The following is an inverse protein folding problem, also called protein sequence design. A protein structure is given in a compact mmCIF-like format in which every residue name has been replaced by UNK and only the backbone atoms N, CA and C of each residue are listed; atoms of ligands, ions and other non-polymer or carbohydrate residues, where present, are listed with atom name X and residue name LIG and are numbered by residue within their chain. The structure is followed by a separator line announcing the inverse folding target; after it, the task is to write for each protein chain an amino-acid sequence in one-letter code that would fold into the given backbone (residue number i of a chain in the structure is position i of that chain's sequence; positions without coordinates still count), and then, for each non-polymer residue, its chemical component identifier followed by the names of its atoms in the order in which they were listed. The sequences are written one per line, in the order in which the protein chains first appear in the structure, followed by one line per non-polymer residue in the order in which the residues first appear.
data_IF_116212021970
#
_entry.id   IF_116212021970
#
_cell.length_a   1.000
_cell.length_b   1.000
_cell.length_c   1.000
_cell.angle_alpha   90.00
_cell.angle_beta   90.00
_cell.angle_gamma   90.00
#
_symmetry.space_group_name_H-M   'P 1'
#
loop_
_entity.id
_entity.type
_entity.pdbx_description
1 polymer ?
#
# COMPACT_ATOMS: atom_id res chain seq x y z
N UNK A 1 -68.18 -19.66 8.42
CA UNK A 1 -67.25 -18.92 8.34
C UNK A 1 -65.72 -18.80 9.21
N UNK A 2 -64.66 -19.47 8.99
CA UNK A 2 -63.59 -19.52 10.00
C UNK A 2 -62.84 -18.86 8.65
N UNK A 3 -62.29 -17.44 9.18
CA UNK A 3 -60.89 -16.60 8.45
C UNK A 3 -59.82 -17.50 9.24
N UNK A 4 -58.80 -17.99 8.13
CA UNK A 4 -57.66 -18.76 8.73
C UNK A 4 -56.69 -17.22 8.40
N UNK A 5 -56.05 -17.15 9.46
CA UNK A 5 -54.97 -16.19 9.06
C UNK A 5 -54.10 -16.81 8.39
N UNK A 6 -53.77 -16.20 7.30
CA UNK A 6 -52.18 -16.43 5.90
C UNK A 6 -50.81 -15.56 6.85
N UNK A 7 -49.91 -16.31 6.68
CA UNK A 7 -48.59 -16.00 7.18
C UNK A 7 -48.66 -15.76 5.81
N UNK A 8 -47.14 -14.36 5.91
CA UNK A 8 -46.32 -14.22 4.82
C UNK A 8 -45.26 -15.47 4.46
N UNK A 9 -45.22 -15.81 5.15
CA UNK A 9 -44.79 -17.94 4.87
C UNK A 9 -46.01 -18.93 4.10
N UNK A 10 -46.92 -18.54 3.85
CA UNK A 10 -48.31 -19.06 3.22
C UNK A 10 -47.87 -18.86 2.02
N UNK A 11 -46.96 -18.70 1.29
CA UNK A 11 -46.80 -18.60 -0.68
C UNK A 11 -46.40 -19.82 -0.68
N UNK A 12 -47.33 -20.37 -1.43
CA UNK A 12 -47.47 -21.79 -1.93
C UNK A 12 -45.92 -22.42 -2.73
N UNK A 13 -45.06 -22.80 -2.42
CA UNK A 13 -43.53 -23.04 -3.20
C UNK A 13 -44.22 -23.96 -4.32
N UNK A 14 -44.93 -23.71 -5.39
CA UNK A 14 -45.06 -24.06 -6.14
C UNK A 14 -44.44 -23.88 -7.25
N UNK A 15 -43.36 -23.30 -7.75
CA UNK A 15 -42.65 -22.70 -9.14
C UNK A 15 -42.34 -24.66 -9.24
N UNK A 16 -42.74 -25.25 -10.31
CA UNK A 16 -41.76 -26.08 -10.83
C UNK A 16 -40.72 -26.10 -11.60
N UNK A 17 -39.86 -25.71 -10.84
CA UNK A 17 -38.22 -25.35 -11.69
C UNK A 17 -37.63 -27.14 -11.60
N UNK A 18 -37.67 -27.49 -12.32
CA UNK A 18 -36.79 -28.68 -12.86
C UNK A 18 -35.98 -29.95 -11.79
N UNK A 19 -36.36 -30.91 -11.29
CA UNK A 19 -36.58 -32.14 -10.96
C UNK A 19 -34.95 -31.92 -9.64
N UNK A 20 -34.93 -31.00 -8.92
CA UNK A 20 -33.81 -30.58 -7.89
C UNK A 20 -34.77 -31.69 -6.95
N UNK A 21 -34.63 -32.69 -6.50
CA UNK A 21 -34.49 -33.36 -5.15
C UNK A 21 -34.77 -32.67 -3.91
N UNK A 22 -36.02 -32.46 -3.49
CA UNK A 22 -36.23 -31.97 -2.41
C UNK A 22 -35.28 -32.11 -0.93
N UNK A 23 -34.19 -31.58 -1.07
CA UNK A 23 -33.45 -31.85 0.27
C UNK A 23 -33.80 -31.45 1.44
N UNK A 24 -34.85 -32.69 1.90
CA UNK A 24 -35.26 -32.34 3.50
C UNK A 24 -34.47 -31.95 4.91
N UNK A 25 -34.68 -31.06 5.35
CA UNK A 25 -33.67 -30.81 6.59
C UNK A 25 -34.05 -31.61 7.63
N UNK A 26 -33.20 -32.51 8.28
CA UNK A 26 -33.48 -33.15 9.39
C UNK A 26 -32.98 -32.63 10.45
N UNK A 27 -33.81 -32.29 11.88
CA UNK A 27 -33.63 -31.76 12.88
C UNK A 27 -32.07 -31.22 13.10
N UNK A 28 -31.42 -33.08 13.00
CA UNK A 28 -29.77 -33.12 13.32
C UNK A 28 -29.25 -32.13 12.35
N UNK A 29 -29.72 -31.16 11.22
CA UNK A 29 -29.18 -30.29 10.69
C UNK A 29 -29.18 -28.97 10.94
N UNK A 30 -29.77 -28.67 12.14
CA UNK A 30 -30.56 -27.03 12.67
C UNK A 30 -29.31 -27.14 13.71
N UNK A 31 -28.59 -26.48 13.58
CA UNK A 31 -27.71 -25.65 14.55
C UNK A 31 -28.38 -24.46 15.21
N UNK A 32 -27.83 -23.62 15.93
CA UNK A 32 -27.71 -22.51 16.84
C UNK A 32 -26.44 -21.66 17.49
N UNK A 33 -25.90 -19.87 17.13
CA UNK A 33 -25.43 -19.79 17.33
C UNK A 33 -25.75 -19.18 18.06
N UNK A 34 -24.47 -18.97 19.35
CA UNK A 34 -24.66 -18.67 20.64
C UNK A 34 -23.99 -17.20 21.13
N UNK A 35 -23.81 -15.93 21.68
CA UNK A 35 -22.73 -15.11 21.93
C UNK A 35 -23.10 -15.80 23.42
N UNK A 36 -21.11 -16.00 23.73
CA UNK A 36 -20.73 -16.00 25.29
C UNK A 36 -20.81 -14.31 25.82
N UNK A 37 -21.37 -14.22 26.98
CA UNK A 37 -21.90 -12.95 27.82
C UNK A 37 -22.93 -12.78 27.48
N UNK A 38 -23.66 -12.81 26.39
CA UNK A 38 -25.11 -12.30 25.95
C UNK A 38 -25.94 -13.78 25.29
N UNK A 39 -26.70 -14.49 26.89
CA UNK A 39 -27.63 -15.27 26.32
C UNK A 39 -26.82 -16.54 26.49
N UNK A 40 -25.19 -16.83 26.52
CA UNK A 40 -24.73 -18.29 26.93
C UNK A 40 -23.56 -17.94 28.28
N UNK A 41 -23.80 -17.54 29.19
CA UNK A 41 -22.61 -17.16 30.36
C UNK A 41 -22.28 -18.43 31.26
N UNK A 42 -22.89 -19.88 31.40
CA UNK A 42 -23.06 -21.05 31.49
C UNK A 42 -23.44 -21.47 30.78
N UNK A 43 -22.59 -22.99 31.24
CA UNK A 43 -23.39 -24.20 31.27
C UNK A 43 -24.89 -24.96 31.30
N UNK A 44 -25.67 -24.29 32.12
CA UNK A 44 -27.03 -24.35 32.21
C UNK A 44 -27.87 -23.85 30.78
N UNK A 45 -27.20 -22.44 30.43
CA UNK A 45 -28.16 -21.99 29.07
C UNK A 45 -27.29 -22.78 28.30
N UNK A 46 -26.60 -22.97 27.87
CA UNK A 46 -26.39 -24.03 26.57
C UNK A 46 -26.83 -25.19 26.52
N UNK A 47 -27.08 -26.14 28.09
CA UNK A 47 -27.88 -27.56 28.22
C UNK A 47 -29.34 -27.07 28.01
N UNK A 48 -30.01 -25.77 28.15
CA UNK A 48 -31.27 -25.29 27.66
C UNK A 48 -31.50 -25.24 26.37
N UNK A 49 -30.64 -24.54 25.35
CA UNK A 49 -30.12 -25.04 23.87
C UNK A 49 -30.43 -26.10 23.28
N UNK A 50 -29.93 -26.99 24.08
CA UNK A 50 -29.43 -28.85 23.42
C UNK A 50 -31.06 -29.15 23.65
N UNK A 51 -31.50 -28.67 24.93
CA UNK A 51 -33.08 -29.20 25.16
C UNK A 51 -34.32 -28.68 24.00
N UNK A 52 -33.66 -27.63 23.87
CA UNK A 52 -34.33 -26.72 22.40
C UNK A 52 -34.25 -27.80 21.06
N UNK A 53 -33.63 -29.05 21.36
CA UNK A 53 -33.44 -28.93 19.85
C UNK A 53 -32.57 -28.72 18.72
N UNK A 54 -31.49 -28.65 19.57
CA UNK A 54 -30.28 -27.99 18.52
C UNK A 54 -29.11 -29.01 18.63
N UNK A 55 -29.12 -29.27 17.44
CA UNK A 55 -27.93 -30.23 17.28
C UNK A 55 -26.78 -30.48 17.24
N UNK A 56 -26.33 -28.81 16.55
CA UNK A 56 -24.89 -28.46 16.82
C UNK A 56 -25.27 -26.79 17.33
N UNK A 57 -23.82 -26.54 18.06
CA UNK A 57 -23.78 -25.07 18.70
C UNK A 57 -23.00 -24.40 18.63
N UNK A 58 -23.18 -22.84 17.80
CA UNK A 58 -21.63 -22.32 17.76
C UNK A 58 -21.78 -21.70 19.07
N UNK A 59 -20.69 -21.98 19.58
CA UNK A 59 -19.93 -20.78 20.40
C UNK A 59 -19.10 -19.24 20.01
N UNK A 60 -19.97 -18.24 20.03
CA UNK A 60 -19.16 -16.81 19.58
C UNK A 60 -18.61 -16.17 20.36
N UNK A 61 -17.35 -15.70 20.66
CA UNK A 61 -16.73 -14.76 21.37
C UNK A 61 -17.34 -13.35 20.75
N UNK A 62 -17.92 -12.57 21.49
CA UNK A 62 -18.31 -10.50 21.31
C UNK A 62 -16.51 -9.81 21.86
N UNK A 63 -16.00 -10.76 22.39
CA UNK A 63 -14.99 -9.82 23.29
C UNK A 63 -13.70 -10.12 22.73
N UNK A 64 -12.77 -9.12 22.86
CA UNK A 64 -10.82 -9.38 22.21
C UNK A 64 -10.13 -9.27 23.05
N UNK A 65 -9.02 -9.25 22.71
CA UNK A 65 -7.95 -9.25 24.02
C UNK A 65 -7.96 -9.67 25.31
N UNK A 66 -8.36 -8.76 26.51
CA UNK A 66 -8.38 -9.39 28.31
C UNK A 66 -10.11 -9.96 28.31
N UNK A 67 -11.06 -9.18 26.85
CA UNK A 67 -11.96 -9.18 27.66
C UNK A 67 -13.07 -8.58 28.34
N UNK A 68 -14.29 -8.52 28.35
CA UNK A 68 -14.93 -7.76 29.53
C UNK A 68 -16.12 -8.81 30.03
N UNK A 69 -16.97 -8.48 31.05
CA UNK A 69 -18.32 -9.35 31.20
C UNK A 69 -19.97 -9.24 29.64
N UNK A 70 -19.47 -8.08 29.21
CA UNK A 70 -19.66 -8.11 27.97
C UNK A 70 -19.29 -8.40 26.49
N UNK A 71 -18.44 -8.94 26.54
CA UNK A 71 -17.57 -9.30 25.57
C UNK A 71 -16.45 -10.26 25.82
N UNK A 72 -17.06 -11.39 26.23
CA UNK A 72 -16.03 -12.43 26.43
C UNK A 72 -15.39 -13.30 25.30
N UNK A 73 -13.90 -13.21 26.12
CA UNK A 73 -12.76 -14.05 25.46
C UNK A 73 -12.86 -15.38 25.58
N UNK A 74 -12.04 -16.50 24.64
CA UNK A 74 -11.78 -17.57 24.72
C UNK A 74 -11.19 -17.75 26.05
N UNK A 75 -10.10 -16.96 26.14
CA UNK A 75 -9.41 -16.88 27.54
C UNK A 75 -9.51 -16.92 29.14
N UNK A 76 -10.96 -16.19 28.99
CA UNK A 76 -11.94 -16.05 30.24
C UNK A 76 -12.58 -17.38 30.86
N UNK A 77 -12.80 -18.28 30.06
CA UNK A 77 -12.78 -19.88 30.35
C UNK A 77 -11.89 -20.99 30.56
N UNK A 78 -12.15 -21.20 32.06
CA UNK A 78 -10.97 -21.57 32.78
C UNK A 78 -11.10 -23.24 32.43
N UNK A 79 -10.03 -23.86 32.87
CA UNK A 79 -9.82 -25.98 32.01
C UNK A 79 -11.60 -26.58 32.41
N UNK A 80 -11.67 -25.91 34.08
CA UNK A 80 -13.25 -26.77 34.49
C UNK A 80 -14.51 -26.56 33.81
N UNK A 81 -14.16 -25.06 33.41
CA UNK A 81 -15.74 -24.73 32.19
C UNK A 81 -15.29 -25.68 30.98
N UNK A 82 -14.30 -25.72 30.32
CA UNK A 82 -14.13 -26.14 29.06
C UNK A 82 -14.19 -27.39 29.10
N UNK A 83 -14.01 -28.53 30.05
CA UNK A 83 -14.37 -29.83 30.48
C UNK A 83 -15.80 -29.87 30.46
N UNK A 84 -16.76 -29.33 30.85
CA UNK A 84 -17.87 -29.23 31.04
C UNK A 84 -18.79 -29.28 29.92
N UNK A 85 -17.99 -28.09 28.98
CA UNK A 85 -18.40 -27.88 27.60
C UNK A 85 -18.68 -29.11 26.96
N UNK A 86 -17.22 -29.46 27.08
CA UNK A 86 -16.98 -31.27 26.30
C UNK A 86 -17.89 -32.28 26.81
N UNK A 87 -17.77 -32.87 28.14
CA UNK A 87 -18.66 -33.70 28.42
C UNK A 87 -20.21 -33.52 28.06
N UNK A 88 -20.85 -32.41 28.22
CA UNK A 88 -22.43 -31.96 28.08
C UNK A 88 -22.42 -32.24 26.78
N UNK A 89 -21.44 -31.88 25.45
CA UNK A 89 -21.60 -32.49 23.82
C UNK A 89 -21.36 -33.56 23.94
N UNK A 90 -20.49 -34.51 24.34
CA UNK A 90 -19.76 -35.98 24.37
C UNK A 90 -21.84 -36.25 24.86
N UNK A 91 -22.25 -36.01 26.28
CA UNK A 91 -23.79 -36.91 26.80
C UNK A 91 -24.73 -36.63 25.82
N UNK A 92 -24.84 -35.48 25.25
CA UNK A 92 -26.46 -34.79 24.25
C UNK A 92 -26.27 -34.95 22.94
N UNK A 93 -24.93 -35.71 22.31
CA UNK A 93 -24.25 -35.79 21.43
C UNK A 93 -24.25 -34.82 20.44
N UNK A 94 -24.07 -33.44 20.95
CA UNK A 94 -24.00 -32.06 20.07
C UNK A 94 -23.11 -31.68 19.54
N UNK A 95 -22.79 -31.62 18.75
CA UNK A 95 -22.20 -30.87 18.12
C UNK A 95 -21.79 -29.13 18.16
N UNK A 96 -20.25 -28.94 19.01
CA UNK A 96 -19.81 -27.84 19.18
C UNK A 96 -18.61 -26.85 18.11
N UNK A 97 -19.16 -26.31 17.49
CA UNK A 97 -18.16 -25.21 16.33
C UNK A 97 -17.66 -23.85 17.64
N UNK A 98 -16.47 -23.53 17.15
CA UNK A 98 -16.22 -22.07 17.51
C UNK A 98 -16.09 -21.01 16.85
N UNK A 99 -16.61 -19.75 17.15
CA UNK A 99 -16.47 -18.22 15.99
C UNK A 99 -15.70 -17.95 16.47
N UNK A 100 -14.44 -17.51 16.05
CA UNK A 100 -13.58 -16.48 16.36
C UNK A 100 -14.12 -15.01 16.79
N UNK A 101 -13.25 -13.98 17.76
CA UNK A 101 -14.04 -12.86 18.16
C UNK A 101 -14.14 -12.57 17.21
N UNK A 102 -15.39 -11.76 16.83
CA UNK A 102 -16.23 -10.84 15.77
C UNK A 102 -15.23 -9.51 15.50
N UNK A 103 -15.04 -9.06 17.13
CA UNK A 103 -14.20 -8.01 16.97
C UNK A 103 -13.08 -8.09 16.16
N UNK A 104 -12.61 -8.44 15.31
CA UNK A 104 -11.51 -8.64 14.92
C UNK A 104 -11.69 -8.18 13.43
N UNK A 105 -10.98 -7.07 12.90
CA UNK A 105 -10.92 -6.78 11.47
C UNK A 105 -10.79 -7.51 10.70
N UNK A 106 -9.97 -8.56 10.68
CA UNK A 106 -9.52 -9.53 9.60
C UNK A 106 -7.91 -9.76 10.04
N UNK A 107 -7.48 -10.25 9.33
CA UNK A 107 -5.95 -10.92 8.90
C UNK A 107 -5.17 -10.12 8.48
N UNK A 108 -5.94 -9.08 7.46
CA UNK A 108 -4.96 -8.68 6.99
C UNK A 108 -4.25 -7.07 7.76
N UNK A 109 -4.90 -7.26 9.06
CA UNK A 109 -4.26 -6.34 9.76
C UNK A 109 -4.78 -4.79 9.71
N UNK A 110 -5.71 -4.32 8.80
CA UNK A 110 -6.09 -2.97 8.53
C UNK A 110 -6.94 -2.39 9.54
N UNK A 111 -6.14 -1.04 9.77
CA UNK A 111 -7.28 -0.14 11.18
C UNK A 111 -8.22 0.88 10.24
N UNK A 112 -8.80 1.65 10.77
CA UNK A 112 -9.78 2.64 10.72
C UNK A 112 -9.53 3.54 9.37
N UNK A 113 -8.36 3.77 9.37
CA UNK A 113 -7.47 4.81 8.92
C UNK A 113 -7.23 3.58 7.54
N UNK A 114 -7.18 2.86 7.16
CA UNK A 114 -7.13 1.69 6.39
C UNK A 114 -5.44 1.87 6.04
N UNK A 115 -4.83 2.33 6.88
CA UNK A 115 -2.99 1.47 7.40
C UNK A 115 -3.01 0.17 7.57
N UNK A 116 -2.02 -0.94 7.13
CA UNK A 116 -1.85 -1.99 7.41
C UNK A 116 -0.78 -2.40 8.63
N UNK A 117 -1.15 -2.67 9.68
CA UNK A 117 0.45 -3.18 10.87
C UNK A 117 0.25 -4.77 11.06
N UNK A 118 1.64 -4.78 11.44
CA UNK A 118 1.87 -6.01 11.51
C UNK A 118 1.39 -6.62 13.33
N UNK A 119 1.32 -5.63 14.03
CA UNK A 119 0.73 -5.58 15.15
C UNK A 119 -0.37 -6.05 15.38
N UNK A 120 -1.92 -5.34 14.69
CA UNK A 120 -2.92 -5.48 14.63
C UNK A 120 -2.88 -6.85 13.90
N UNK A 121 -2.32 -7.20 12.49
CA UNK A 121 -2.25 -8.72 12.44
C UNK A 121 -1.68 -9.83 13.56
N UNK A 122 -1.05 -9.65 14.32
CA UNK A 122 -0.93 -10.23 15.00
C UNK A 122 -1.92 -10.53 16.57
N UNK A 123 -2.20 -9.34 16.67
CA UNK A 123 -3.63 -9.60 17.67
C UNK A 123 -4.43 -10.27 17.24
N UNK A 124 -5.23 -9.98 15.81
CA UNK A 124 -5.99 -10.50 15.03
C UNK A 124 -5.38 -12.17 14.78
N UNK A 125 -4.46 -13.18 15.07
CA UNK A 125 -3.99 -13.99 14.77
C UNK A 125 -4.16 -14.69 16.43
N UNK A 126 -3.36 -14.03 17.09
CA UNK A 126 -3.74 -14.37 18.81
C UNK A 126 -5.05 -14.68 19.12
N UNK A 127 -6.22 -13.72 18.47
CA UNK A 127 -7.47 -13.93 19.06
C UNK A 127 -8.38 -16.03 18.19
N UNK A 128 -7.61 -15.59 16.89
CA UNK A 128 -8.04 -16.97 16.27
C UNK A 128 -7.39 -18.39 16.87
N UNK A 129 -6.09 -17.82 17.15
CA UNK A 129 -5.50 -18.91 17.78
C UNK A 129 -5.93 -19.38 19.47
N UNK A 130 -6.71 -18.27 20.21
CA UNK A 130 -7.15 -18.68 21.27
C UNK A 130 -8.93 -19.55 21.28
N UNK A 131 -9.34 -18.89 19.86
CA UNK A 131 -10.49 -19.70 19.71
C UNK A 131 -10.14 -21.33 18.83
N UNK A 132 -8.96 -21.06 17.82
CA UNK A 132 -8.60 -22.60 17.65
C UNK A 132 -8.26 -23.57 19.34
N UNK A 133 -7.61 -23.23 19.94
CA UNK A 133 -7.45 -23.91 21.24
C UNK A 133 -8.69 -23.94 22.33
N UNK A 134 -9.39 -22.97 22.17
CA UNK A 134 -10.65 -23.43 22.91
C UNK A 134 -11.35 -25.14 22.26
N UNK A 135 -11.27 -24.54 21.04
CA UNK A 135 -12.42 -25.64 19.96
C UNK A 135 -11.21 -27.11 20.03
N UNK A 136 -10.10 -26.75 20.20
CA UNK A 136 -9.26 -28.01 21.02
C UNK A 136 -10.25 -28.58 22.26
N UNK A 137 -10.14 -28.07 22.83
CA UNK A 137 -10.51 -28.26 24.42
C UNK A 137 -12.00 -28.74 24.23
N UNK A 138 -12.81 -27.46 23.98
CA UNK A 138 -14.38 -28.29 23.87
C UNK A 138 -14.78 -28.62 23.16
N UNK A 139 -14.77 -28.89 21.76
CA UNK A 139 -15.53 -29.44 20.38
C UNK A 139 -14.84 -30.47 20.24
N UNK A 140 -13.58 -31.25 20.59
CA UNK A 140 -13.27 -32.27 20.50
C UNK A 140 -12.95 -32.12 18.88
N UNK A 141 -12.21 -31.22 18.04
CA UNK A 141 -12.60 -30.97 16.98
C UNK A 141 -13.59 -29.85 15.76
N UNK A 142 -13.26 -29.86 15.10
CA UNK A 142 -14.36 -29.34 14.12
C UNK A 142 -14.42 -27.97 13.73
N UNK A 143 -14.80 -27.13 12.88
CA UNK A 143 -14.97 -25.99 12.61
C UNK A 143 -14.39 -24.79 13.10
N UNK A 144 -13.34 -24.26 13.29
CA UNK A 144 -13.69 -22.74 13.63
C UNK A 144 -13.89 -21.32 12.59
N UNK A 145 -14.99 -20.88 13.11
CA UNK A 145 -15.01 -19.87 12.26
C UNK A 145 -14.73 -18.80 12.26
N UNK A 146 -13.96 -17.72 11.32
CA UNK A 146 -12.95 -16.62 11.06
C UNK A 146 -13.70 -15.77 10.25
N UNK A 147 -13.97 -14.71 10.95
CA UNK A 147 -14.42 -13.35 9.35
C UNK A 147 -13.10 -12.85 8.36
N UNK A 148 -13.06 -13.34 7.21
CA UNK A 148 -12.15 -13.15 6.26
C UNK A 148 -11.59 -11.61 7.00
N UNK A 149 -12.43 -10.65 7.31
CA UNK A 149 -12.06 -9.37 7.52
C UNK A 149 -12.20 -9.01 6.02
N UNK A 150 -12.59 -7.49 5.84
CA UNK A 150 -12.68 -7.30 4.44
C UNK A 150 -11.78 -5.95 4.53
N UNK A 151 -10.84 -5.28 2.97
CA UNK A 151 -10.18 -3.68 3.37
C UNK A 151 -11.07 -3.18 2.17
N UNK A 152 -11.12 -2.15 2.71
CA UNK A 152 -11.61 -0.62 1.36
C UNK A 152 -11.01 -1.23 0.11
N UNK A 153 -12.60 -1.61 -0.74
CA UNK A 153 -12.12 -1.98 -2.37
C UNK A 153 -13.22 -1.75 -3.45
N UNK A 154 -12.99 -0.93 -4.60
CA UNK A 154 -14.56 -0.55 -5.01
C UNK A 154 -15.10 -1.90 -5.28
N UNK A 155 -16.44 -1.67 -4.94
CA UNK A 155 -17.06 -3.10 -5.10
C UNK A 155 -17.51 -3.38 -6.72
N UNK A 156 -17.60 -2.36 -7.54
CA UNK A 156 -17.71 -2.40 -9.17
C UNK A 156 -16.35 -2.94 -9.99
N UNK A 157 -15.17 -3.48 -9.27
CA UNK A 157 -13.98 -3.71 -9.82
C UNK A 157 -13.75 -5.35 -9.79
N UNK A 158 -14.85 -6.23 -8.74
CA UNK A 158 -14.95 -7.49 -8.73
C UNK A 158 -14.82 -8.59 -9.40
N UNK A 159 -14.71 -9.57 -9.84
CA UNK A 159 -15.20 -10.27 -11.17
C UNK A 159 -16.28 -11.37 -11.13
N UNK A 160 -17.38 -10.59 -9.77
CA UNK A 160 -18.23 -11.04 -9.60
C UNK A 160 -19.58 -10.15 -10.42
N UNK A 161 -18.97 -8.68 -10.33
CA UNK A 161 -19.66 -7.40 -10.49
C UNK A 161 -19.93 -7.53 -12.41
N UNK A 162 -18.67 -7.71 -12.82
CA UNK A 162 -19.15 -7.72 -14.26
C UNK A 162 -19.80 -9.15 -14.68
N UNK A 163 -20.55 -8.49 -15.94
CA UNK A 163 -21.80 -9.42 -16.02
C UNK A 163 -23.51 -8.94 -15.73
N UNK A 164 -23.29 -7.83 -15.48
CA UNK A 164 -24.24 -6.75 -15.08
C UNK A 164 -25.14 -7.50 -13.80
N UNK A 165 -24.06 -8.19 -12.84
CA UNK A 165 -24.63 -8.26 -11.81
C UNK A 165 -23.57 -6.99 -10.98
N UNK A 166 -24.91 -5.28 -11.13
CA UNK A 166 -24.26 -4.56 -10.69
C UNK A 166 -25.24 -4.39 -9.17
N UNK A 167 -24.45 -4.00 -8.41
CA UNK A 167 -24.81 -3.69 -6.71
C UNK A 167 -25.49 -2.07 -7.40
N UNK A 168 -26.90 -2.44 -7.23
CA UNK A 168 -27.47 -1.51 -7.75
C UNK A 168 -27.64 -0.11 -7.13
N UNK A 169 -27.24 -0.24 -5.65
CA UNK A 169 -26.81 0.79 -4.77
C UNK A 169 -25.64 1.87 -5.13
N UNK A 170 -24.66 1.27 -6.17
CA UNK A 170 -24.16 1.91 -6.51
C UNK A 170 -23.40 1.87 -7.85
N UNK A 171 -24.62 2.59 -8.91
CA UNK A 171 -24.14 2.62 -10.03
C UNK A 171 -23.28 3.61 -10.67
N UNK A 172 -22.79 4.77 -9.82
CA UNK A 172 -21.88 5.73 -9.83
C UNK A 172 -20.28 5.04 -9.60
N UNK A 173 -20.14 4.46 -8.59
CA UNK A 173 -18.94 3.60 -8.19
C UNK A 173 -17.81 3.09 -9.19
N UNK A 174 -18.38 3.14 -10.60
CA UNK A 174 -17.04 2.60 -11.07
C UNK A 174 -16.39 3.74 -12.07
N UNK A 175 -16.94 5.06 -11.88
CA UNK A 175 -16.26 6.47 -12.38
C UNK A 175 -15.97 6.88 -11.30
N UNK A 176 -16.15 6.85 -9.77
CA UNK A 176 -15.95 7.95 -8.85
C UNK A 176 -14.98 7.35 -7.71
N UNK A 177 -14.90 5.86 -7.78
CA UNK A 177 -14.62 4.33 -6.75
C UNK A 177 -13.47 5.90 -6.70
N UNK A 178 -12.75 5.47 -5.52
CA UNK A 178 -11.63 6.08 -4.42
C UNK A 178 -10.59 4.24 -4.38
N UNK A 179 -9.59 4.87 -5.02
CA UNK A 179 -8.78 3.38 -4.65
C UNK A 179 -7.36 3.82 -3.84
N UNK A 180 -6.96 3.17 -2.79
CA UNK A 180 -5.86 3.48 -2.29
C UNK A 180 -4.38 2.42 -2.79
N UNK A 181 -3.53 3.17 -2.85
CA UNK A 181 -2.11 2.38 -2.68
C UNK A 181 -1.50 2.74 -1.22
N UNK A 182 -0.65 1.80 -0.71
CA UNK A 182 0.02 1.58 0.14
C UNK A 182 1.96 0.96 0.40
N UNK A 183 2.24 1.59 0.66
CA UNK A 183 3.63 1.16 1.44
C UNK A 183 3.83 -0.06 1.60
N UNK A 184 4.80 -0.86 0.61
CA UNK A 184 5.03 -2.63 0.39
C UNK A 184 5.42 -2.66 2.25
N UNK A 185 6.65 -1.83 2.50
CA UNK A 185 7.42 -1.66 3.53
C UNK A 185 6.32 -1.91 4.69
N UNK A 186 6.13 -0.57 5.12
CA UNK A 186 5.40 -0.19 5.98
C UNK A 186 3.37 -0.40 6.41
N UNK A 187 3.09 -0.78 5.31
CA UNK A 187 1.52 -0.79 5.08
C UNK A 187 0.86 0.76 4.88
N UNK A 188 1.43 1.52 5.32
CA UNK A 188 0.76 2.71 5.28
C UNK A 188 0.41 2.92 3.91
N UNK A 189 -0.85 4.30 3.79
CA UNK A 189 -1.21 4.42 3.02
C UNK A 189 -0.61 5.89 2.36
N UNK A 190 -0.32 5.88 1.48
CA UNK A 190 0.61 6.66 0.66
C UNK A 190 0.00 7.51 0.25
N UNK A 191 -1.15 7.19 -0.97
CA UNK A 191 -2.27 7.86 -1.62
C UNK A 191 -3.86 7.64 -1.51
N UNK A 192 -4.69 8.28 -2.32
CA UNK A 192 -5.79 7.76 -2.52
C UNK A 192 -6.26 8.57 -3.87
N UNK A 193 -6.42 7.90 -4.66
CA UNK A 193 -6.71 7.98 -6.19
C UNK A 193 -8.28 8.18 -6.64
N UNK A 194 -8.88 9.28 -6.81
CA UNK A 194 -10.23 9.08 -7.36
C UNK A 194 -10.29 8.60 -9.17
N UNK A 195 -10.70 7.73 -9.44
CA UNK A 195 -11.21 7.04 -10.49
C UNK A 195 -11.71 8.82 -11.77
N UNK A 196 -12.19 9.61 -11.56
CA UNK A 196 -12.62 11.10 -12.13
C UNK A 196 -11.56 12.05 -11.85
N UNK A 197 -10.36 11.83 -11.72
CA UNK A 197 -9.59 12.76 -11.62
C UNK A 197 -8.79 12.96 -12.82
N UNK A 198 -8.84 14.07 -13.15
CA UNK A 198 -8.24 14.11 -14.59
C UNK A 198 -6.76 14.86 -13.87
N UNK A 199 -5.55 13.99 -14.49
CA UNK A 199 -4.29 14.66 -13.87
C UNK A 199 -3.42 15.11 -15.08
N UNK A 200 -2.60 15.69 -14.76
CA UNK A 200 -1.89 16.31 -16.49
C UNK A 200 -0.73 15.97 -16.75
N UNK A 201 -0.32 15.26 -17.46
CA UNK A 201 1.02 14.56 -17.87
C UNK A 201 1.90 15.24 -19.05
N UNK A 202 3.21 15.07 -19.21
CA UNK A 202 3.73 15.56 -20.24
C UNK A 202 3.38 14.59 -21.18
N UNK A 203 3.53 14.87 -22.59
CA UNK A 203 3.46 13.90 -23.99
C UNK A 203 4.73 13.71 -24.24
N UNK A 204 4.14 12.44 -24.55
CA UNK A 204 6.19 11.83 -24.44
C UNK A 204 6.53 12.06 -25.90
N UNK A 205 7.89 12.18 -26.24
CA UNK A 205 8.11 11.80 -27.78
C UNK A 205 8.43 10.72 -28.21
N UNK A 206 7.43 9.85 -28.86
CA UNK A 206 7.27 8.08 -29.63
C UNK A 206 7.63 8.05 -31.34
N UNK A 207 7.96 7.25 -31.35
CA UNK A 207 8.40 6.80 -32.69
C UNK A 207 7.86 5.55 -33.21
N UNK A 208 7.36 4.93 -34.31
CA UNK A 208 7.33 3.58 -34.76
C UNK A 208 8.00 2.82 -35.52
N UNK A 209 8.28 1.79 -34.55
CA UNK A 209 9.37 1.36 -35.36
C UNK A 209 8.98 -0.27 -35.33
N UNK A 210 8.81 -1.17 -36.40
CA UNK A 210 8.47 -2.04 -36.77
C UNK A 210 6.65 -2.80 -36.37
N UNK A 211 6.02 -1.16 -36.41
CA UNK A 211 4.69 -1.57 -36.13
C UNK A 211 4.49 -0.91 -34.73
N UNK A 212 5.21 -1.27 -33.77
CA UNK A 212 4.83 -0.95 -32.38
C UNK A 212 5.92 0.72 -32.16
N UNK A 213 5.05 1.08 -31.18
CA UNK A 213 5.21 2.52 -30.54
C UNK A 213 6.54 2.56 -29.52
N UNK A 214 7.02 3.29 -29.50
CA UNK A 214 8.52 3.08 -28.79
C UNK A 214 8.91 4.69 -28.58
N UNK A 215 9.45 4.74 -27.53
CA UNK A 215 10.05 6.03 -26.86
C UNK A 215 11.78 6.46 -27.18
N UNK A 216 11.46 7.23 -27.69
CA UNK A 216 12.69 8.11 -28.07
C UNK A 216 13.01 9.69 -27.49
N UNK A 217 14.23 9.75 -27.33
CA UNK A 217 15.37 11.40 -26.99
C UNK A 217 15.21 12.35 -27.61
N UNK A 218 15.46 13.12 -28.06
CA UNK A 218 15.55 14.37 -28.89
C UNK A 218 15.88 14.13 -30.08
N UNK A 219 17.21 13.14 -29.80
CA UNK A 219 18.02 12.96 -31.11
C UNK A 219 17.27 11.74 -32.10
N UNK A 220 16.31 11.07 -31.69
CA UNK A 220 15.39 9.78 -32.20
C UNK A 220 15.86 8.82 -32.20
N UNK A 221 16.93 8.57 -31.03
CA UNK A 221 17.21 7.15 -30.48
C UNK A 221 16.28 6.35 -29.25
N UNK A 222 15.76 5.27 -29.42
CA UNK A 222 14.96 4.24 -28.68
C UNK A 222 15.46 4.49 -27.56
N UNK A 223 15.05 5.12 -26.61
CA UNK A 223 14.85 4.95 -25.18
C UNK A 223 14.21 3.79 -24.91
N UNK A 224 14.50 3.87 -23.14
CA UNK A 224 13.40 3.02 -22.19
C UNK A 224 12.45 4.15 -21.33
N UNK A 225 11.10 3.75 -20.93
CA UNK A 225 10.08 4.47 -20.33
C UNK A 225 11.29 5.17 -19.23
N UNK A 226 11.97 5.11 -18.94
CA UNK A 226 13.07 5.65 -17.42
C UNK A 226 13.56 6.88 -17.94
N UNK A 227 13.67 6.81 -19.50
CA UNK A 227 14.92 7.67 -19.77
C UNK A 227 13.69 8.82 -21.26
N UNK A 228 12.51 8.52 -21.42
CA UNK A 228 11.65 9.54 -22.69
C UNK A 228 11.88 11.11 -21.61
N UNK A 229 11.66 11.41 -22.62
CA UNK A 229 11.74 12.81 -22.85
C UNK A 229 10.47 13.66 -23.19
N UNK A 230 9.94 14.68 -22.94
CA UNK A 230 8.42 15.31 -23.13
C UNK A 230 8.61 15.61 -24.85
N UNK A 231 7.89 16.12 -25.55
CA UNK A 231 7.36 16.92 -26.40
C UNK A 231 7.76 18.48 -26.78
N UNK A 232 8.84 18.83 -27.20
CA UNK A 232 8.87 20.34 -27.20
C UNK A 232 8.37 21.00 -28.47
N UNK A 233 7.40 22.22 -28.06
CA UNK A 233 6.69 22.54 -29.31
C UNK A 233 7.46 23.89 -29.93
N UNK A 234 8.12 24.12 -30.75
CA UNK A 234 9.29 24.64 -31.04
C UNK A 234 7.87 25.77 -31.60
N UNK A 235 7.16 25.93 -31.42
CA UNK A 235 6.10 27.45 -31.57
C UNK A 235 6.19 28.34 -30.70
N UNK A 236 5.37 27.66 -29.41
CA UNK A 236 5.36 27.75 -27.85
C UNK A 236 6.03 27.92 -27.00
N UNK A 237 7.12 27.54 -27.27
CA UNK A 237 8.43 27.37 -26.53
C UNK A 237 8.14 26.90 -25.38
N UNK A 238 7.28 25.89 -25.26
CA UNK A 238 6.73 24.99 -24.24
C UNK A 238 6.85 23.45 -24.70
N UNK A 239 7.05 22.86 -23.08
CA UNK A 239 6.82 21.13 -22.85
C UNK A 239 5.49 20.93 -22.95
N UNK A 240 4.96 20.05 -24.04
CA UNK A 240 3.51 19.49 -23.96
C UNK A 240 2.86 19.25 -23.18
N UNK A 241 2.08 19.50 -22.79
CA UNK A 241 1.02 18.59 -21.94
C UNK A 241 -0.54 17.90 -21.99
N UNK A 242 -1.03 16.98 -21.62
CA UNK A 242 -2.66 16.68 -22.21
C UNK A 242 -2.91 16.21 -20.73
N UNK A 243 -4.54 16.47 -20.92
CA UNK A 243 -5.02 15.95 -19.76
C UNK A 243 -4.92 14.19 -19.62
N UNK A 244 -4.48 13.63 -18.48
CA UNK A 244 -4.61 12.05 -18.52
C UNK A 244 -5.64 11.50 -17.39
N UNK A 245 -6.35 10.51 -17.74
CA UNK A 245 -7.72 9.80 -17.51
C UNK A 245 -7.10 8.95 -16.31
N UNK A 246 -7.78 8.36 -16.17
CA UNK A 246 -7.90 6.26 -15.44
C UNK A 246 -7.46 5.55 -16.64
N UNK A 247 -8.01 5.71 -17.51
CA UNK A 247 -8.03 4.90 -18.80
C UNK A 247 -6.83 4.85 -19.22
N UNK A 248 -6.23 5.75 -19.23
CA UNK A 248 -4.47 6.23 -19.43
C UNK A 248 -3.64 5.25 -18.62
N UNK A 249 -3.92 5.14 -17.18
CA UNK A 249 -3.32 3.98 -16.10
C UNK A 249 -3.51 3.15 -16.66
N UNK A 250 -4.45 2.34 -17.01
CA UNK A 250 -5.10 1.29 -17.06
C UNK A 250 -3.97 0.60 -18.27
N UNK A 251 -3.87 1.46 -19.25
CA UNK A 251 -2.89 1.10 -20.04
C UNK A 251 -1.34 1.27 -20.19
N UNK A 252 -1.12 2.36 -19.09
CA UNK A 252 0.32 2.29 -18.60
C UNK A 252 0.84 1.08 -17.56
N UNK A 253 -0.20 0.72 -16.48
CA UNK A 253 -0.05 -0.10 -15.98
C UNK A 253 0.44 -1.52 -16.71
N UNK A 254 -0.05 -1.81 -18.12
CA UNK A 254 -0.44 -2.97 -19.09
C UNK A 254 1.28 -2.71 -19.29
N UNK A 255 1.69 -1.71 -20.03
CA UNK A 255 2.90 -1.45 -20.32
C UNK A 255 4.34 -1.78 -19.48
N UNK A 256 4.16 -1.43 -17.91
CA UNK A 256 4.70 -1.54 -16.99
C UNK A 256 4.79 -3.12 -16.62
N UNK A 257 3.92 -4.07 -16.70
CA UNK A 257 3.50 -4.97 -16.89
C UNK A 257 4.19 -6.08 -17.85
N UNK A 258 4.18 -5.40 -18.96
CA UNK A 258 4.73 -6.10 -19.90
C UNK A 258 6.25 -6.12 -19.89
N UNK A 259 6.92 -5.02 -19.50
CA UNK A 259 8.13 -4.75 -19.19
C UNK A 259 8.89 -5.31 -18.13
N UNK A 260 8.15 -5.61 -17.15
CA UNK A 260 8.57 -6.21 -15.81
C UNK A 260 8.62 -7.77 -16.44
N UNK A 261 7.68 -8.26 -17.36
CA UNK A 261 7.74 -9.94 -17.55
C UNK A 261 8.55 -10.06 -18.63
N UNK A 262 9.35 -9.47 -19.42
CA UNK A 262 10.22 -9.33 -20.09
C UNK A 262 11.70 -9.03 -18.88
N UNK A 263 11.87 -8.44 -17.89
CA UNK A 263 12.76 -8.60 -17.17
C UNK A 263 12.95 -9.69 -16.48
N UNK A 264 11.63 -10.46 -16.04
CA UNK A 264 11.95 -11.39 -14.96
C UNK A 264 11.77 -12.73 -15.76
N UNK A 265 11.23 -12.51 -16.96
CA UNK A 265 11.19 -14.09 -17.96
C UNK A 265 10.84 -15.36 -17.04
N UNK A 266 11.03 -16.04 -16.93
CA UNK A 266 10.78 -17.35 -16.38
C UNK A 266 10.31 -17.00 -14.72
N UNK A 267 10.60 -15.91 -13.81
CA UNK A 267 10.57 -15.79 -12.83
C UNK A 267 9.20 -14.83 -12.32
N UNK A 268 8.55 -14.90 -13.53
CA UNK A 268 6.90 -13.78 -13.63
C UNK A 268 5.97 -14.54 -12.39
N UNK A 269 5.77 -13.96 -11.66
CA UNK A 269 4.49 -14.22 -10.96
C UNK A 269 3.26 -13.11 -11.36
N UNK A 270 2.46 -14.08 -11.98
CA UNK A 270 1.05 -12.83 -12.33
C UNK A 270 0.03 -12.25 -11.08
N UNK A 271 0.25 -12.95 -10.18
CA UNK A 271 -0.47 -12.02 -8.66
C UNK A 271 0.54 -10.87 -8.21
N UNK A 272 2.02 -11.36 -8.02
CA UNK A 272 2.95 -10.18 -7.40
C UNK A 272 2.85 -9.54 -8.28
N UNK A 273 3.27 -10.12 -9.54
CA UNK A 273 4.38 -8.96 -10.37
C UNK A 273 3.70 -8.05 -11.71
N UNK A 274 2.10 -8.62 -11.91
CA UNK A 274 1.58 -7.43 -12.47
C UNK A 274 1.70 -6.09 -11.81
N UNK A 275 1.27 -4.54 -12.30
CA UNK A 275 1.18 -3.80 -11.77
C UNK A 275 -0.63 -3.41 -12.01
N UNK A 276 -0.66 -2.78 -10.88
CA UNK A 276 -2.09 -2.32 -10.74
C UNK A 276 -2.21 -0.47 -11.23
N UNK A 277 -3.18 -0.63 -11.88
CA UNK A 277 -3.55 1.29 -12.05
C UNK A 277 -3.20 2.17 -11.70
N UNK A 278 -3.91 1.67 -10.29
CA UNK A 278 -3.27 2.67 -9.09
C UNK A 278 -1.81 2.98 -8.56
N UNK A 279 -1.18 1.77 -9.08
CA UNK A 279 0.66 1.97 -8.71
C UNK A 279 1.60 2.40 -9.78
N UNK A 280 0.35 2.40 -11.22
CA UNK A 280 1.14 3.06 -12.32
C UNK A 280 0.71 4.35 -12.25
N UNK A 281 -0.39 4.94 -11.26
CA UNK A 281 -0.50 6.19 -11.10
C UNK A 281 0.81 6.96 -10.35
N UNK A 282 0.84 5.94 -9.27
CA UNK A 282 1.84 6.67 -8.50
C UNK A 282 3.01 6.65 -8.63
N UNK A 283 3.07 5.62 -8.80
CA UNK A 283 4.77 5.33 -9.61
C UNK A 283 5.29 6.68 -11.12
N UNK A 284 4.40 6.85 -11.78
CA UNK A 284 4.31 7.68 -12.87
C UNK A 284 4.33 9.21 -12.16
N UNK A 285 3.63 9.58 -11.05
CA UNK A 285 3.66 10.86 -10.25
C UNK A 285 5.13 10.93 -9.42
N UNK A 286 5.48 10.07 -8.51
CA UNK A 286 6.96 9.99 -8.04
C UNK A 286 8.05 10.10 -9.01
N UNK A 287 7.98 9.17 -10.44
CA UNK A 287 9.13 9.23 -11.41
C UNK A 287 8.74 10.92 -11.94
N UNK A 288 8.05 11.79 -11.98
CA UNK A 288 7.63 12.87 -12.44
C UNK A 288 8.40 14.10 -11.08
N UNK A 289 8.27 13.62 -10.03
CA UNK A 289 8.95 14.20 -8.94
C UNK A 289 10.40 14.28 -8.91
N UNK A 290 10.38 13.16 -8.86
CA UNK A 290 11.91 12.03 -9.20
C UNK A 290 13.00 13.41 -10.43
N UNK A 291 12.03 13.31 -11.20
CA UNK A 291 12.97 13.57 -12.80
C UNK A 291 13.20 15.82 -12.21
N UNK A 292 12.38 16.02 -11.48
CA UNK A 292 12.07 17.45 -11.50
C UNK A 292 13.28 17.20 -10.56
N UNK A 293 13.25 16.79 -9.27
CA UNK A 293 14.85 17.32 -8.65
C UNK A 293 15.82 16.70 -8.95
N UNK A 294 16.18 16.34 -10.34
CA UNK A 294 16.89 15.97 -11.15
C UNK A 294 17.31 17.10 -11.60
N UNK A 295 16.57 17.47 -12.64
CA UNK A 295 16.55 18.73 -13.10
C UNK A 295 17.10 19.73 -12.13
N UNK A 296 16.22 20.51 -10.88
CA UNK A 296 17.36 21.17 -10.53
C UNK A 296 18.02 20.64 -9.48
N UNK A 297 19.05 19.82 -9.59
CA UNK A 297 20.23 19.31 -8.93
C UNK A 297 21.40 19.59 -10.26
N UNK A 298 20.63 19.05 -11.23
CA UNK A 298 21.42 19.96 -12.40
C UNK A 298 22.01 20.93 -12.63
N UNK A 299 20.85 21.91 -12.73
CA UNK A 299 20.66 23.20 -13.10
C UNK A 299 21.69 23.90 -11.72
N UNK A 300 21.45 23.72 -10.23
CA UNK A 300 22.28 24.18 -9.38
C UNK A 300 24.13 23.75 -9.35
N UNK A 301 24.20 22.57 -10.34
CA UNK A 301 25.12 21.51 -10.35
C UNK A 301 26.07 22.63 -11.46
N UNK A 302 25.87 22.97 -12.37
CA UNK A 302 26.45 24.05 -13.24
C UNK A 302 26.77 24.93 -13.04
N UNK A 303 25.96 25.64 -11.83
CA UNK A 303 26.05 27.27 -11.26
C UNK A 303 27.20 27.07 -10.46
N UNK A 304 27.34 25.59 -9.74
CA UNK A 304 28.44 25.42 -8.55
C UNK A 304 29.65 25.13 -9.47
N UNK A 305 29.59 24.28 -10.68
CA UNK A 305 31.11 24.54 -11.20
C UNK A 305 31.74 25.89 -12.08
N UNK A 306 30.40 26.98 -12.58
CA UNK A 306 30.75 28.28 -12.69
C UNK A 306 31.54 28.87 -11.26
N UNK A 307 31.01 28.70 -9.89
CA UNK A 307 31.61 29.30 -8.51
C UNK A 307 33.10 28.70 -8.54
N UNK A 308 33.42 27.00 -9.10
CA UNK A 308 34.59 26.71 -8.71
C UNK A 308 35.68 27.25 -9.58
N UNK A 309 34.80 27.14 -10.92
CA UNK A 309 36.15 27.78 -11.81
C UNK A 309 36.31 29.43 -11.49
N UNK A 310 35.33 30.28 -10.99
CA UNK A 310 35.65 31.36 -10.17
C UNK A 310 36.09 31.25 -9.17
N UNK A 311 36.26 30.98 -8.23
CA UNK A 311 37.12 30.75 -6.70
C UNK A 311 38.80 30.16 -7.02
N UNK A 312 38.72 29.39 -8.21
CA UNK A 312 40.01 29.14 -8.33
C UNK A 312 40.66 29.95 -8.96
N UNK A 313 40.32 30.71 -10.13
CA UNK A 313 40.81 31.62 -10.66
C UNK A 313 41.16 33.28 -9.49
N UNK A 314 40.43 33.22 -9.17
CA UNK A 314 40.40 34.69 -7.75
C UNK A 314 41.56 34.06 -6.76
N UNK A 315 41.71 32.61 -6.32
CA UNK A 315 42.78 31.93 -5.57
C UNK A 315 44.32 32.01 -6.48
N UNK A 316 44.40 31.92 -7.56
CA UNK A 316 45.60 31.85 -7.99
C UNK A 316 46.04 33.25 -8.49
N UNK A 317 44.96 34.32 -8.52
CA UNK A 317 44.98 35.52 -8.73
C UNK A 317 45.58 36.47 -7.54
N UNK A 318 45.35 35.93 -6.58
CA UNK A 318 45.66 36.27 -4.77
C UNK A 318 46.66 36.20 -4.75
N UNK A 319 46.81 34.80 -5.22
CA UNK A 319 48.68 33.91 -4.83
C UNK A 319 49.53 34.78 -5.73
N UNK A 320 49.17 34.99 -7.16
CA UNK A 320 49.83 35.94 -7.41
C UNK A 320 50.27 37.35 -6.98
N UNK A 321 49.10 38.23 -6.36
CA UNK A 321 49.51 39.06 -6.39
C UNK A 321 50.16 38.98 -4.82
N UNK A 322 50.07 38.01 -4.26
CA UNK A 322 51.28 37.94 -2.84
C UNK A 322 52.53 37.69 -2.77
N UNK A 323 52.55 37.04 -4.09
CA UNK A 323 54.29 36.85 -4.47
C UNK A 323 55.05 37.88 -5.24
N UNK A 324 54.12 38.90 -6.06
CA UNK A 324 54.52 39.84 -6.85
C UNK A 324 54.64 41.12 -5.05
N UNK A 325 53.74 41.04 -4.13
CA UNK A 325 54.13 42.16 -3.02
C UNK A 325 55.46 41.40 -2.27
N UNK A 326 55.72 40.22 -2.16
CA UNK A 326 56.90 39.80 -1.22
C UNK A 326 58.36 40.33 -2.23
N UNK A 327 58.11 40.76 -3.68
CA UNK A 327 59.36 41.04 -4.54
C UNK A 327 59.06 42.83 -4.78
N UNK A 328 58.39 43.18 -4.80
CA UNK A 328 57.70 44.91 -4.88
C UNK A 328 59.09 45.65 -4.05
N UNK A 329 58.93 46.76 -4.29
CA UNK A 329 59.71 47.84 -3.80
C UNK A 329 58.68 48.78 -2.83
N UNK A 330 58.99 49.69 -2.05
CA UNK A 330 58.46 50.09 -0.71
C UNK A 330 57.28 50.91 -1.45
N UNK A 331 57.00 51.89 -2.91
CA UNK A 331 56.36 52.69 -3.35
C UNK A 331 55.40 51.56 -4.17
N UNK A 332 55.66 50.39 -4.76
CA UNK A 332 54.60 49.72 -5.67
C UNK A 332 53.93 48.81 -4.34
N UNK A 333 53.96 48.31 -3.19
CA UNK A 333 53.68 47.27 -2.12
C UNK A 333 52.25 47.81 -2.02
N UNK A 334 51.74 49.34 -2.04
CA UNK A 334 50.48 50.02 -2.02
C UNK A 334 49.30 49.49 -2.88
N UNK A 335 49.51 49.79 -4.13
CA UNK A 335 48.88 49.08 -6.00
C UNK A 335 48.65 47.84 -5.19
N UNK A 336 49.59 46.67 -4.59
CA UNK A 336 49.10 45.36 -4.89
C UNK A 336 48.48 45.17 -3.83
N UNK A 337 48.61 45.21 -2.63
CA UNK A 337 48.04 45.72 -1.41
C UNK A 337 46.14 45.83 -1.82
N UNK A 338 46.23 46.96 -3.02
CA UNK A 338 44.38 47.41 -3.22
C UNK A 338 43.94 46.31 -3.67
N UNK A 339 44.89 45.83 -4.51
CA UNK A 339 44.54 44.67 -5.84
C UNK A 339 43.82 43.38 -4.87
N UNK A 340 44.89 43.21 -3.80
CA UNK A 340 44.32 41.70 -2.93
C UNK A 340 43.17 42.15 -2.59
N UNK A 341 43.34 43.37 -1.48
CA UNK A 341 41.65 43.46 -0.96
C UNK A 341 40.79 43.93 -1.76
N UNK A 342 41.01 44.42 -3.26
CA UNK A 342 39.68 44.19 -4.41
C UNK A 342 38.93 42.80 -4.56
N UNK A 343 40.00 41.69 -4.29
CA UNK A 343 39.73 40.54 -4.59
C UNK A 343 38.97 40.10 -3.45
N UNK A 344 39.78 40.15 -2.14
CA UNK A 344 39.04 39.78 -0.87
C UNK A 344 37.50 40.60 -1.21
N UNK A 345 37.25 41.75 -1.12
CA UNK A 345 35.56 42.19 -1.36
C UNK A 345 34.82 42.39 -2.13
N UNK A 346 35.52 41.46 -3.72
CA UNK A 346 35.17 41.44 -4.60
C UNK A 346 34.33 42.66 -5.56
N UNK A 347 35.53 43.53 -5.41
CA UNK A 347 35.23 45.11 -6.38
C UNK A 347 36.15 45.15 -7.23
N UNK A 348 36.90 43.72 -7.58
CA UNK A 348 38.26 43.04 -8.54
C UNK A 348 37.63 43.38 -9.82
N UNK A 349 37.74 44.16 -10.96
CA UNK A 349 37.69 44.16 -12.21
C UNK A 349 38.06 43.29 -12.97
N UNK A 350 37.92 42.42 -13.90
CA UNK A 350 38.73 41.94 -15.09
C UNK A 350 38.29 42.21 -16.46
N UNK A 351 39.38 42.63 -16.81
CA UNK A 351 39.10 43.39 -17.89
C UNK A 351 38.94 42.18 -19.49
N UNK A 352 38.06 41.64 -19.63
CA UNK A 352 38.16 40.68 -20.86
C UNK A 352 37.21 41.18 -21.96
N UNK A 353 38.29 42.20 -22.91
CA UNK A 353 38.18 43.22 -23.95
C UNK A 353 37.45 44.77 -23.48
N UNK A 354 35.95 45.29 -23.91
CA UNK A 354 35.63 46.30 -23.83
C UNK A 354 34.52 46.63 -22.30
N UNK A 355 34.14 44.57 -21.73
CA UNK A 355 33.13 44.94 -20.62
C UNK A 355 33.74 44.52 -19.10
N UNK A 356 33.57 45.32 -18.32
CA UNK A 356 34.27 45.30 -16.99
C UNK A 356 33.19 44.68 -16.24
N UNK A 357 33.68 43.36 -16.01
CA UNK A 357 32.99 42.34 -14.71
C UNK A 357 33.55 42.37 -13.54
N UNK A 358 32.63 43.07 -12.65
CA UNK A 358 33.42 43.05 -11.03
C UNK A 358 33.00 41.80 -10.76
N UNK A 359 34.01 40.92 -10.26
CA UNK A 359 33.48 39.39 -9.61
C UNK A 359 33.62 39.53 -8.02
N UNK A 360 32.54 38.57 -7.66
CA UNK A 360 32.25 37.99 -6.33
C UNK A 360 33.71 38.19 -5.19
N UNK A 361 33.29 38.69 -3.97
CA UNK A 361 34.59 38.81 -3.34
C UNK A 361 34.97 36.91 -3.07
N UNK A 362 35.95 36.82 -2.71
CA UNK A 362 36.74 35.35 -1.92
C UNK A 362 35.80 34.53 -0.87
N UNK A 363 34.88 35.83 0.17
CA UNK A 363 33.95 35.01 1.00
C UNK A 363 32.30 34.94 0.61
N UNK A 364 31.94 35.57 -0.62
CA UNK A 364 31.03 35.71 -0.86
C UNK A 364 30.77 34.24 -1.88
N UNK A 365 31.51 34.01 -2.69
CA UNK A 365 31.90 32.87 -3.53
C UNK A 365 31.47 31.51 -2.56
N UNK A 366 33.00 31.39 -1.66
CA UNK A 366 32.64 30.35 -1.24
C UNK A 366 31.08 30.12 -0.28
N UNK A 367 30.73 31.51 0.03
CA UNK A 367 29.16 31.40 0.51
C UNK A 367 28.43 30.73 -0.38
N UNK A 368 28.45 31.12 -1.82
CA UNK A 368 27.79 30.95 -2.83
C UNK A 368 27.70 29.29 -3.21
N UNK A 369 29.02 29.01 -3.18
CA UNK A 369 29.66 27.85 -3.26
C UNK A 369 28.37 26.57 -2.00
N UNK A 370 28.90 27.06 -0.71
CA UNK A 370 28.36 26.41 0.19
C UNK A 370 26.74 26.03 -0.16
N UNK A 371 25.93 27.62 -0.28
CA UNK A 371 24.65 27.33 -0.51
C UNK A 371 24.06 26.76 -1.96
N UNK A 372 25.07 26.44 -3.23
CA UNK A 372 24.58 25.72 -4.11
C UNK A 372 24.85 23.96 -3.87
N UNK A 373 25.89 23.64 -3.38
CA UNK A 373 26.20 22.59 -3.02
C UNK A 373 25.17 21.94 -2.08
N UNK A 374 24.57 22.43 -1.33
CA UNK A 374 23.46 22.33 0.04
C UNK A 374 22.50 22.34 -0.83
N UNK A 375 22.27 22.46 -2.28
CA UNK A 375 20.59 22.93 -2.76
C UNK A 375 21.15 21.91 -3.77
N UNK A 376 22.50 21.36 -4.33
CA UNK A 376 22.68 19.72 -5.19
C UNK A 376 22.15 18.82 -4.30
N UNK A 377 22.72 18.73 -3.18
CA UNK A 377 22.61 17.74 -1.97
C UNK A 377 21.22 17.14 -1.70
N UNK A 378 20.72 18.45 -1.51
CA UNK A 378 19.14 18.26 -1.01
C UNK A 378 17.78 18.05 -1.87
N UNK A 379 18.25 18.57 -3.57
CA UNK A 379 17.74 17.99 -4.15
C UNK A 379 17.78 16.34 -4.60
N UNK A 380 19.28 16.21 -4.83
CA UNK A 380 19.49 14.76 -5.22
C UNK A 380 18.69 13.97 -4.37
N UNK A 381 19.04 13.68 -2.82
CA UNK A 381 18.50 13.77 -1.44
C UNK A 381 16.96 13.00 -2.28
N UNK A 382 16.02 14.20 -1.80
CA UNK A 382 14.69 14.04 -2.92
C UNK A 382 14.16 13.17 -3.70
N UNK A 383 15.23 13.13 -4.56
CA UNK A 383 14.85 12.26 -5.73
C UNK A 383 15.18 10.84 -5.73
N UNK A 384 16.26 10.67 -4.67
CA UNK A 384 16.45 9.17 -4.45
C UNK A 384 15.30 8.82 -3.77
N UNK A 385 14.66 10.00 -2.51
CA UNK A 385 13.80 9.29 -1.81
C UNK A 385 12.10 9.22 -2.51
N UNK A 386 12.47 9.59 -3.24
CA UNK A 386 10.98 9.66 -4.51
C UNK A 386 10.90 8.47 -5.29
N UNK A 387 12.35 7.95 -5.62
CA UNK A 387 12.45 6.62 -6.07
C UNK A 387 12.29 5.80 -5.46
N UNK A 388 13.12 5.82 -3.98
CA UNK A 388 12.63 4.77 -3.24
C UNK A 388 11.09 4.44 -2.98
N UNK A 389 10.14 5.43 -3.08
CA UNK A 389 9.13 5.66 -2.57
C UNK A 389 8.11 5.12 -3.42
N UNK A 390 8.43 4.70 -5.00
CA UNK A 390 8.02 4.45 -6.31
C UNK A 390 8.04 3.13 -6.23
N UNK A 391 9.51 2.51 -5.61
CA UNK A 391 9.89 0.99 -6.11
C UNK A 391 9.10 0.43 -4.72
N UNK A 392 8.96 1.10 -3.56
CA UNK A 392 7.95 0.49 -2.92
C UNK A 392 6.37 0.91 -2.64
N UNK A 393 5.50 0.91 -3.72
CA UNK A 393 4.44 1.10 -4.35
C UNK A 393 3.42 0.04 -4.19
N UNK A 394 2.71 -0.35 -3.77
CA UNK A 394 2.07 -1.42 -3.84
C UNK A 394 0.27 -1.14 -4.13
N UNK A 395 -0.57 -1.49 -4.30
CA UNK A 395 -2.04 -1.70 -4.52
C UNK A 395 -2.67 -2.16 -2.94
N UNK A 396 -3.58 -1.76 -2.92
CA UNK A 396 -4.26 -1.81 -1.10
C UNK A 396 -4.28 -3.56 -1.43
N UNK A 397 -5.46 -3.55 -2.49
CA UNK A 397 -5.62 -5.18 -2.60
C UNK A 397 -4.31 -5.77 -2.74
N UNK A 398 -3.42 -5.95 -2.75
CA UNK A 398 -2.92 -7.13 -3.43
C UNK A 398 -1.73 -7.28 -1.64
N UNK A 399 -1.47 -6.15 -1.26
CA UNK A 399 -0.78 -6.14 -0.08
C UNK A 399 -2.04 -7.02 0.67
N UNK A 400 -3.06 -6.55 0.64
CA UNK A 400 -4.15 -6.97 1.91
C UNK A 400 -4.04 -8.77 1.69
N UNK A 401 -4.44 -8.90 0.29
CA UNK A 401 -4.72 -10.06 -0.26
C UNK A 401 -3.07 -11.77 0.33
N UNK A 402 -2.15 -10.64 0.22
CA UNK A 402 -1.29 -11.36 0.52
C UNK A 402 -0.73 -11.62 2.27
N UNK A 403 -1.35 -10.53 2.95
CA UNK A 403 -0.97 -10.47 4.46
C UNK A 403 -2.26 -11.39 4.88
N UNK A 404 -3.34 -11.38 3.90
CA UNK A 404 -4.85 -11.74 4.77
C UNK A 404 -4.34 -13.40 4.43
N UNK A 405 -3.90 -13.89 3.22
CA UNK A 405 -3.27 -15.37 3.13
C UNK A 405 -2.34 -16.10 4.17
N UNK A 406 -1.31 -15.22 4.04
CA UNK A 406 -0.44 -15.84 5.23
C UNK A 406 -1.09 -15.85 6.62
N UNK A 407 -1.80 -15.23 6.72
CA UNK A 407 -2.37 -14.82 8.65
C UNK A 407 -3.33 -15.95 8.20
N UNK A 408 -3.96 -16.63 7.41
CA UNK A 408 -5.05 -17.78 6.91
C UNK A 408 -4.03 -19.10 7.38
N UNK A 409 -2.87 -18.77 6.54
CA UNK A 409 -2.19 -20.30 6.36
C UNK A 409 -1.69 -19.88 7.43
N UNK A 410 -1.22 -19.09 8.58
CA UNK A 410 -0.53 -19.57 10.25
C UNK A 410 -1.60 -20.00 11.20
N UNK A 411 -3.27 -19.42 10.56
CA UNK A 411 -4.15 -20.57 11.29
C UNK A 411 -4.35 -21.58 11.09
N UNK A 412 -4.35 -21.69 9.93
CA UNK A 412 -4.32 -23.24 9.59
C UNK A 412 -3.40 -24.06 10.01
N UNK A 413 -2.08 -23.79 10.08
CA UNK A 413 -0.94 -24.92 10.74
C UNK A 413 -0.93 -24.39 11.81
N UNK A 414 -1.67 -23.78 13.17
CA UNK A 414 -1.96 -23.70 14.59
C UNK A 414 -2.89 -24.76 14.53
N UNK A 415 -4.02 -24.68 13.68
CA UNK A 415 -5.31 -25.69 13.61
C UNK A 415 -4.94 -27.15 13.84
N UNK A 416 -4.25 -27.39 12.69
CA UNK A 416 -3.73 -28.88 12.62
C UNK A 416 -2.75 -29.03 13.68
N UNK A 417 -1.85 -28.65 13.70
CA UNK A 417 -0.75 -28.69 15.00
C UNK A 417 -1.52 -28.91 16.32
N UNK A 418 -2.62 -28.23 16.73
CA UNK A 418 -3.51 -28.30 17.65
C UNK A 418 -4.32 -29.73 17.97
N UNK A 419 -4.54 -29.92 16.54
CA UNK A 419 -5.52 -31.25 16.73
C UNK A 419 -4.96 -32.11 16.91
N UNK A 420 -3.16 -32.02 16.48
CA UNK A 420 -1.93 -33.44 16.70
C UNK A 420 -1.93 -33.56 17.89
N UNK A 421 -1.61 -32.52 18.23
CA UNK A 421 -0.96 -32.07 20.20
C UNK A 421 -2.05 -32.79 21.42
N UNK A 422 -3.35 -32.60 20.41
CA UNK A 422 -4.85 -33.03 21.38
C UNK A 422 -5.09 -34.32 21.19
N UNK A 423 -4.53 -35.35 20.30
CA UNK A 423 -4.61 -36.33 19.43
C UNK A 423 -6.66 -36.38 19.33
N UNK A 424 -6.50 -35.03 18.50
CA UNK A 424 -8.61 -35.02 18.18
C UNK A 424 -9.29 -36.32 17.29
N UNK A 425 -10.03 -36.70 18.07
CA UNK A 425 -11.04 -37.55 17.01
C UNK A 425 -11.06 -36.69 15.43
N UNK A 426 -11.83 -35.86 15.58
CA UNK A 426 -11.78 -35.21 14.23
C UNK A 426 -10.91 -33.76 14.10
N UNK A 427 -10.33 -33.50 13.21
CA UNK A 427 -9.54 -32.40 12.95
C UNK A 427 -10.49 -30.67 13.06
N UNK A 428 -9.39 -29.95 13.42
CA UNK A 428 -9.91 -28.78 13.52
C UNK A 428 -9.54 -27.98 11.99
N UNK A 429 -10.43 -27.24 11.60
CA UNK A 429 -10.45 -26.50 10.43
C UNK A 429 -11.01 -25.16 10.25
#
# INVERSE_FOLDING_TARGET
MIYGYNSPMDRSYISDFGGKKEKVLDVKDVGIAMAMGIGARNIPEIASKIRAGASSLEIQFMGAGRGSQQGETPGMFGKYHRQALKELSKVSDVTLTTHASVGIPGLAGQDQQGNFSDEQRKMALDEVNRAIEFAGDTALGGSVVVHTGEFQRPISEEPWAEQGKKFSGFDEEPDKAVIRVVNKKTGQVMHQIRKNEEVTRPVWVTKKIDGKEVYTDYEGNPVPMEKRVPQYNKETGLLEVKATKWADFVEDAKKMTDERRKEKGSDFDEERDVIAPEEAFLKATLKGQESERRGWALWYGRELEGLFNELNELTDRKRYFQEQLKKASPEDKWKIKQKLDEIEKGTYAMHEGNNRLVKQGLPQIRKAITGQKEMVIGNLQQAEDQKRMGENVISTKKYALEKSFDGYAQSGMRAWQETKDKNLEKPLF
#
